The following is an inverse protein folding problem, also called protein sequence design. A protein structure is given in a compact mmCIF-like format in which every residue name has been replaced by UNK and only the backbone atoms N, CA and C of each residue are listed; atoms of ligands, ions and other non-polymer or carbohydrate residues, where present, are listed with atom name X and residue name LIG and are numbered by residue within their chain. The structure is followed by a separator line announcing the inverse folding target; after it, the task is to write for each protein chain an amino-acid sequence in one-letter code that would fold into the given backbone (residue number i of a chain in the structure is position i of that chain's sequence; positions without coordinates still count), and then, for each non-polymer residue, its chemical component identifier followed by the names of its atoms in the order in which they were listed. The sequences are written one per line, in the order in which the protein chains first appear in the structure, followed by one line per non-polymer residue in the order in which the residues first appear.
data_IF_205096371220
#
_entry.id   IF_205096371220
#
_cell.length_a   1.000
_cell.length_b   1.000
_cell.length_c   1.000
_cell.angle_alpha   90.00
_cell.angle_beta   90.00
_cell.angle_gamma   90.00
#
_symmetry.space_group_name_H-M   'P 1'
#
loop_
_entity.id
_entity.type
_entity.pdbx_description
1 polymer ?
#
# COMPACT_ATOMS: atom_id res chain seq x y z
N UNK A 1 21.90 -2.93 -6.52
CA UNK A 1 21.71 -3.19 -4.94
C UNK A 1 22.90 -4.03 -4.79
N UNK A 2 24.19 -4.14 -5.74
CA UNK A 2 24.98 -5.35 -5.73
C UNK A 2 26.01 -5.45 -5.12
N UNK A 3 26.80 -4.22 -4.84
CA UNK A 3 27.51 -4.28 -3.47
C UNK A 3 27.23 -4.35 -2.33
N UNK A 4 25.57 -4.36 -1.95
CA UNK A 4 25.40 -5.20 -0.73
C UNK A 4 25.18 -6.55 -0.68
N UNK A 5 24.48 -7.32 -1.70
CA UNK A 5 24.82 -8.75 -2.00
C UNK A 5 26.19 -8.91 -2.34
N UNK A 6 26.96 -8.27 -2.70
CA UNK A 6 28.50 -8.90 -2.93
C UNK A 6 29.06 -8.88 -1.63
N UNK A 7 28.67 -7.44 -0.60
CA UNK A 7 29.31 -7.56 0.58
C UNK A 7 28.85 -8.78 1.60
N UNK A 8 27.62 -9.32 1.78
CA UNK A 8 27.00 -10.33 2.48
C UNK A 8 27.77 -11.73 2.12
N UNK A 9 28.23 -12.12 0.50
CA UNK A 9 28.82 -12.88 0.07
C UNK A 9 30.35 -13.21 0.60
N UNK A 10 30.97 -11.62 0.45
CA UNK A 10 32.16 -12.04 0.97
C UNK A 10 31.91 -11.93 2.22
N UNK A 11 31.71 -11.97 3.23
CA UNK A 11 30.96 -11.88 4.81
C UNK A 11 30.69 -13.14 5.80
N UNK A 12 30.39 -14.29 4.36
CA UNK A 12 29.94 -15.43 5.06
C UNK A 12 28.06 -15.01 5.44
N UNK A 13 27.81 -13.65 5.45
CA UNK A 13 26.01 -13.61 5.65
C UNK A 13 25.88 -12.61 6.18
N UNK A 14 24.94 -12.61 6.62
CA UNK A 14 24.03 -10.83 7.38
C UNK A 14 23.64 -11.06 8.96
N UNK A 15 23.74 -10.56 9.93
CA UNK A 15 23.23 -10.62 11.29
C UNK A 15 21.77 -10.30 11.31
N UNK A 16 21.35 -10.06 12.21
CA UNK A 16 19.54 -10.30 12.39
C UNK A 16 19.30 -8.75 12.76
N UNK A 17 18.17 -7.76 12.60
CA UNK A 17 18.40 -6.42 13.17
C UNK A 17 18.22 -6.62 14.84
N UNK A 18 18.00 -7.70 15.57
CA UNK A 18 18.04 -7.28 16.96
C UNK A 18 19.68 -7.65 17.51
N UNK A 19 20.32 -8.47 16.47
CA UNK A 19 21.83 -8.41 17.05
C UNK A 19 22.69 -7.06 16.44
N UNK A 20 22.49 -6.40 15.24
CA UNK A 20 23.05 -5.44 15.10
C UNK A 20 21.89 -4.57 14.88
N UNK A 21 21.39 -3.97 15.45
CA UNK A 21 20.21 -2.58 15.32
C UNK A 21 20.55 -1.66 14.54
N UNK A 22 19.78 -1.25 13.66
CA UNK A 22 19.74 0.55 12.84
C UNK A 22 19.73 1.31 13.85
N UNK A 23 20.71 2.03 13.52
CA UNK A 23 20.93 3.97 14.71
C UNK A 23 21.12 4.55 13.56
N UNK A 24 20.48 4.88 12.44
CA UNK A 24 19.81 6.02 11.71
C UNK A 24 21.34 6.78 11.07
N UNK A 25 22.50 6.20 11.36
CA UNK A 25 23.90 6.95 11.15
C UNK A 25 25.12 6.28 11.46
N UNK A 26 26.10 6.42 10.27
CA UNK A 26 27.09 5.59 9.85
C UNK A 26 27.86 5.67 11.66
N UNK A 27 28.30 4.44 11.47
CA UNK A 27 29.24 3.87 12.89
C UNK A 27 30.21 3.45 12.54
N UNK A 28 31.38 3.04 13.36
CA UNK A 28 32.40 1.90 13.36
C UNK A 28 31.91 0.61 12.94
N UNK A 29 32.45 0.21 12.20
CA UNK A 29 32.00 -1.68 11.91
C UNK A 29 32.37 -2.16 13.41
N UNK A 30 31.32 -3.10 13.92
CA UNK A 30 31.38 -3.61 15.54
C UNK A 30 31.45 -4.68 14.90
N UNK A 31 32.79 -5.59 14.69
CA UNK A 31 33.04 -6.75 14.18
C UNK A 31 32.35 -8.04 15.50
N UNK A 32 32.62 -7.80 17.01
CA UNK A 32 31.92 -8.67 17.48
C UNK A 32 30.40 -9.10 17.84
N UNK A 33 29.90 -7.68 17.55
CA UNK A 33 28.56 -8.24 17.11
C UNK A 33 28.43 -8.80 15.42
N UNK A 34 29.01 -8.59 14.55
CA UNK A 34 28.87 -8.86 13.44
C UNK A 34 29.35 -10.55 13.09
N UNK A 35 29.75 -10.86 14.06
CA UNK A 35 29.86 -12.74 14.37
C UNK A 35 29.07 -13.27 13.84
N UNK A 36 27.72 -12.86 14.28
CA UNK A 36 26.45 -13.61 14.35
C UNK A 36 25.57 -13.84 12.84
N UNK A 37 25.96 -14.51 11.74
CA UNK A 37 25.80 -14.53 10.82
C UNK A 37 24.79 -15.54 10.60
N UNK A 38 23.44 -14.48 10.69
CA UNK A 38 21.99 -15.20 10.82
C UNK A 38 21.67 -15.73 9.64
N UNK A 39 21.98 -15.26 8.34
CA UNK A 39 21.46 -16.22 6.87
C UNK A 39 22.58 -15.26 5.62
N UNK A 40 23.19 -16.54 4.77
CA UNK A 40 23.95 -16.39 4.36
C UNK A 40 23.20 -16.10 2.65
N UNK A 41 23.69 -15.53 1.56
CA UNK A 41 23.11 -16.00 0.34
C UNK A 41 24.81 -16.83 -0.55
N UNK A 42 24.34 -17.16 -2.00
CA UNK A 42 25.13 -17.66 -2.52
C UNK A 42 25.71 -17.09 -3.87
N UNK A 43 24.91 -15.91 -4.00
CA UNK A 43 24.90 -14.88 -5.88
C UNK A 43 23.62 -14.00 -5.51
N UNK A 44 23.83 -13.19 -6.44
CA UNK A 44 22.66 -12.06 -6.77
C UNK A 44 22.83 -11.74 -8.53
N UNK A 45 21.75 -11.94 -8.66
CA UNK A 45 21.44 -12.19 -10.48
C UNK A 45 20.87 -10.01 -10.35
N UNK A 46 21.14 -9.58 -11.77
CA UNK A 46 20.31 -8.20 -12.01
C UNK A 46 19.75 -8.71 -12.85
N UNK A 47 18.20 -8.22 -13.04
CA UNK A 47 16.94 -8.41 -13.76
C UNK A 47 17.14 -7.35 -15.29
N UNK A 48 17.22 -8.18 -16.27
CA UNK A 48 17.12 -7.59 -17.38
C UNK A 48 16.16 -5.99 -17.37
N UNK A 49 16.66 -4.78 -18.17
CA UNK A 49 15.63 -3.56 -17.68
C UNK A 49 14.51 -4.07 -18.65
N UNK A 50 13.74 -4.95 -18.49
CA UNK A 50 11.96 -5.05 -19.10
C UNK A 50 11.12 -5.15 -18.67
N UNK A 51 10.05 -4.58 -18.22
CA UNK A 51 8.83 -4.88 -16.89
C UNK A 51 8.70 -6.40 -17.18
N UNK A 52 8.56 -7.34 -18.41
CA UNK A 52 8.32 -9.13 -18.44
C UNK A 52 9.09 -9.46 -17.51
N UNK A 53 10.65 -9.12 -17.65
CA UNK A 53 11.63 -9.73 -16.77
C UNK A 53 11.28 -9.34 -15.74
N UNK A 54 10.93 -8.13 -15.14
CA UNK A 54 10.64 -7.60 -13.95
C UNK A 54 9.82 -8.85 -13.18
N UNK A 55 8.74 -8.93 -14.11
CA UNK A 55 7.33 -9.49 -13.94
C UNK A 55 7.82 -11.09 -13.13
N UNK A 56 8.80 -11.58 -14.26
CA UNK A 56 9.17 -13.32 -13.79
C UNK A 56 9.97 -13.07 -12.86
N UNK A 57 10.83 -12.02 -12.48
CA UNK A 57 11.76 -11.84 -11.16
C UNK A 57 10.41 -12.00 -10.00
N UNK A 58 9.79 -10.97 -9.81
CA UNK A 58 8.91 -10.77 -8.99
C UNK A 58 8.31 -12.38 -8.37
N UNK A 59 7.40 -12.81 -9.50
CA UNK A 59 6.64 -13.95 -9.07
C UNK A 59 7.43 -15.04 -8.51
N UNK A 60 8.85 -14.68 -8.62
CA UNK A 60 9.60 -16.01 -7.55
C UNK A 60 10.09 -15.45 -6.28
N UNK A 61 10.31 -13.96 -6.16
CA UNK A 61 10.47 -13.57 -4.85
C UNK A 61 10.63 -12.03 -4.95
N UNK A 62 10.72 -11.38 -3.98
CA UNK A 62 10.82 -10.02 -4.07
C UNK A 62 12.14 -9.40 -4.41
N UNK A 63 12.16 -8.21 -4.99
CA UNK A 63 13.06 -8.25 -6.14
C UNK A 63 13.39 -6.47 -6.22
N UNK A 64 14.73 -6.36 -5.52
CA UNK A 64 15.03 -5.01 -5.00
C UNK A 64 15.23 -4.17 -6.02
N UNK A 65 14.69 -3.04 -6.09
CA UNK A 65 14.70 -1.95 -7.72
C UNK A 65 15.07 -0.68 -7.08
N UNK A 66 15.97 0.04 -8.05
CA UNK A 66 16.45 1.66 -8.20
C UNK A 66 14.43 2.56 -8.59
N UNK A 67 14.32 3.43 -8.00
CA UNK A 67 13.43 4.66 -8.48
C UNK A 67 14.03 5.69 -8.28
N UNK A 68 13.16 6.58 -9.32
CA UNK A 68 13.73 8.16 -9.02
C UNK A 68 12.65 8.12 -8.13
N UNK A 69 12.75 8.69 -6.39
CA UNK A 69 12.05 9.11 -5.67
C UNK A 69 11.82 10.37 -5.11
N UNK A 70 12.29 11.33 -6.32
CA UNK A 70 12.88 12.79 -5.94
C UNK A 70 11.38 14.05 -6.03
N UNK A 71 10.29 13.33 -6.85
CA UNK A 71 9.07 13.92 -7.14
C UNK A 71 8.47 14.12 -5.80
N UNK A 72 7.58 15.47 -5.98
CA UNK A 72 7.03 16.14 -4.89
C UNK A 72 5.48 14.96 -4.75
N UNK A 73 5.41 14.61 -5.55
CA UNK A 73 3.71 14.06 -5.96
C UNK A 73 4.34 12.85 -5.23
N UNK A 74 5.31 11.63 -5.60
CA UNK A 74 5.92 10.73 -4.80
C UNK A 74 5.45 10.71 -3.30
N UNK A 75 6.78 12.15 -2.80
CA UNK A 75 6.72 12.01 -1.81
C UNK A 75 5.96 12.02 -0.71
N UNK A 76 4.81 12.91 -1.28
CA UNK A 76 3.78 13.09 -0.49
C UNK A 76 2.54 12.47 -1.08
N UNK A 77 2.81 11.34 -1.65
CA UNK A 77 2.18 10.03 -1.41
C UNK A 77 1.12 9.02 -0.34
N UNK A 78 -0.01 8.75 -0.65
CA UNK A 78 -0.68 8.17 0.20
C UNK A 78 -1.71 7.55 0.59
N UNK A 79 -1.69 7.20 -1.03
CA UNK A 79 -2.61 6.10 -1.40
C UNK A 79 -2.96 6.13 -3.12
N UNK A 80 -3.67 5.10 -3.69
CA UNK A 80 -3.54 4.17 -5.39
C UNK A 80 -2.48 4.06 -5.88
N UNK A 81 -2.84 4.28 -7.59
CA UNK A 81 -2.60 3.51 -7.86
C UNK A 81 -1.35 5.13 -8.58
N UNK A 82 -0.07 4.91 -8.02
CA UNK A 82 0.39 6.06 -8.39
C UNK A 82 1.14 5.76 -10.11
N UNK A 83 0.80 7.07 -10.61
CA UNK A 83 1.76 7.32 -12.04
C UNK A 83 1.76 9.07 -12.42
N UNK A 84 2.35 9.31 -11.18
CA UNK A 84 2.66 10.86 -11.15
C UNK A 84 4.15 11.44 -11.92
N UNK A 85 4.39 12.07 -11.94
CA UNK A 85 5.69 12.93 -12.53
C UNK A 85 7.03 12.78 -12.09
N UNK A 86 7.17 11.55 -11.42
CA UNK A 86 8.57 11.01 -11.58
C UNK A 86 9.46 10.89 -12.47
N UNK A 87 10.78 11.09 -12.67
CA UNK A 87 11.33 10.50 -14.36
C UNK A 87 11.80 9.35 -14.37
N UNK A 88 11.28 8.74 -15.98
CA UNK A 88 11.09 7.56 -16.21
C UNK A 88 12.87 7.31 -16.85
N UNK A 89 13.89 8.21 -16.70
CA UNK A 89 15.41 8.35 -16.57
C UNK A 89 16.22 7.48 -15.59
N UNK A 90 16.77 6.24 -16.30
CA UNK A 90 17.53 5.72 -15.58
C UNK A 90 19.02 6.39 -14.49
N UNK A 91 19.07 7.52 -15.35
CA UNK A 91 20.20 8.40 -14.71
C UNK A 91 19.16 9.15 -13.91
N UNK A 92 18.24 9.28 -13.26
CA UNK A 92 17.90 10.25 -12.02
C UNK A 92 17.09 9.05 -11.22
N UNK A 93 17.60 8.02 -11.18
CA UNK A 93 17.35 7.23 -10.25
C UNK A 93 18.41 7.49 -9.17
N UNK A 94 17.42 7.73 -7.63
CA UNK A 94 17.82 8.61 -6.53
C UNK A 94 17.59 7.70 -4.73
N UNK A 95 16.50 6.58 -5.00
CA UNK A 95 16.26 5.82 -4.01
C UNK A 95 16.15 4.32 -4.53
N UNK A 96 16.24 3.17 -3.20
CA UNK A 96 16.17 1.92 -3.59
C UNK A 96 15.13 1.72 -2.38
N UNK A 97 14.29 0.77 -3.43
CA UNK A 97 12.92 0.53 -2.52
C UNK A 97 12.89 -1.66 -2.70
N UNK A 98 11.66 -1.66 -2.49
CA UNK A 98 11.20 -3.27 -2.51
C UNK A 98 9.95 -4.26 -3.16
N UNK A 99 10.29 -4.04 -4.46
CA UNK A 99 8.98 -4.59 -5.26
C UNK A 99 8.61 -5.88 -4.45
N UNK A 100 7.40 -5.88 -3.98
CA UNK A 100 7.16 -7.35 -3.06
C UNK A 100 6.09 -7.99 -3.42
N UNK A 101 5.10 -7.27 -4.77
CA UNK A 101 4.14 -8.48 -5.29
C UNK A 101 3.60 -7.18 -6.68
N UNK A 102 2.94 -7.28 -7.37
CA UNK A 102 1.85 -6.88 -7.95
C UNK A 102 0.21 -6.94 -8.16
N UNK A 103 -0.49 -6.22 -8.92
CA UNK A 103 -1.64 -6.01 -8.81
C UNK A 103 -2.66 -5.70 -10.29
N UNK A 104 -3.74 -6.41 -9.90
CA UNK A 104 -4.86 -5.76 -11.12
C UNK A 104 -6.12 -4.53 -10.05
N UNK A 105 -6.20 -3.65 -11.12
CA UNK A 105 -7.63 -2.79 -10.05
C UNK A 105 -8.04 -2.45 -11.28
N UNK A 106 -9.42 -2.62 -12.21
CA UNK A 106 -9.76 -2.53 -13.13
C UNK A 106 -9.15 -2.84 -14.53
N UNK A 107 -8.74 -1.86 -15.36
CA UNK A 107 -7.87 -1.84 -16.03
C UNK A 107 -6.43 -1.30 -15.99
N UNK A 108 -6.25 -0.98 -14.69
CA UNK A 108 -4.95 -0.74 -14.38
C UNK A 108 -3.98 -1.34 -13.62
N UNK A 109 -3.10 -1.88 -13.94
CA UNK A 109 -1.87 -3.01 -13.68
C UNK A 109 -0.92 -2.05 -12.81
N UNK A 110 -0.40 -2.99 -11.68
CA UNK A 110 0.65 -2.45 -10.66
C UNK A 110 1.77 -3.23 -9.55
N UNK A 111 2.69 -2.08 -9.97
CA UNK A 111 3.68 -2.92 -8.63
C UNK A 111 3.05 -2.40 -7.56
N UNK A 112 3.71 -3.49 -6.30
CA UNK A 112 3.74 -3.07 -4.84
C UNK A 112 4.92 -3.27 -4.26
N UNK A 113 5.50 -1.58 -3.61
CA UNK A 113 6.52 -1.65 -3.28
C UNK A 113 6.34 -1.48 -2.06
N UNK A 114 7.67 -1.70 -1.44
CA UNK A 114 7.54 -1.82 -0.02
C UNK A 114 9.11 -0.38 -0.21
N UNK A 115 8.42 0.35 0.84
CA UNK A 115 9.70 1.74 0.92
C UNK A 115 10.05 1.47 2.47
N UNK A 116 10.61 2.47 2.61
CA UNK A 116 11.92 2.59 3.85
C UNK A 116 11.60 3.96 4.90
N UNK A 117 10.33 4.50 4.44
CA UNK A 117 10.21 5.97 5.34
C UNK A 117 9.04 6.05 6.05
N UNK A 118 9.50 4.60 6.56
CA UNK A 118 7.83 4.04 7.85
C UNK A 118 6.63 4.68 7.49
N UNK A 119 5.59 3.78 8.40
CA UNK A 119 4.30 3.73 8.08
C UNK A 119 3.32 4.59 8.10
N UNK A 120 3.70 5.88 8.35
CA UNK A 120 2.96 6.85 8.29
C UNK A 120 3.01 7.77 6.81
N UNK A 121 4.02 7.28 5.56
CA UNK A 121 3.82 6.95 4.04
C UNK A 121 3.16 6.34 3.15
N UNK A 122 2.57 6.73 2.99
CA UNK A 122 2.08 5.63 1.90
C UNK A 122 0.78 4.65 2.50
N UNK A 123 0.70 3.78 2.09
CA UNK A 123 -0.46 2.81 2.52
C UNK A 123 0.78 2.25 3.71
N UNK A 124 0.48 2.58 4.75
CA UNK A 124 1.59 1.42 5.84
C UNK A 124 2.77 1.33 5.67
N UNK A 125 3.47 2.65 4.63
CA UNK A 125 5.05 2.38 4.23
C UNK A 125 4.92 2.01 2.79
N UNK A 126 3.65 1.24 1.91
CA UNK A 126 3.78 0.83 0.77
C UNK A 126 3.35 1.99 -0.49
N UNK A 127 3.47 1.68 -1.35
CA UNK A 127 2.92 1.89 -2.42
C UNK A 127 2.58 1.53 -3.60
N UNK A 128 1.56 1.71 -4.80
CA UNK A 128 1.10 1.12 -5.67
C UNK A 128 1.85 1.64 -6.99
N UNK A 129 3.12 1.47 -7.83
CA UNK A 129 3.24 2.25 -8.97
C UNK A 129 2.62 1.53 -10.43
N UNK A 130 2.41 2.18 -11.17
CA UNK A 130 1.55 1.67 -12.38
C UNK A 130 2.48 0.71 -13.05
N UNK A 131 2.20 0.04 -13.56
CA UNK A 131 2.65 -1.24 -14.52
C UNK A 131 2.04 -0.75 -15.80
N UNK A 132 2.69 -1.93 -17.38
CA UNK A 132 2.21 -1.91 -18.47
C UNK A 132 1.91 -0.62 -18.57
N UNK A 133 3.18 0.07 -19.25
CA UNK A 133 2.47 1.90 -19.28
C UNK A 133 3.68 1.85 -20.70
N UNK A 134 3.83 2.87 -21.18
CA UNK A 134 4.60 2.72 -22.65
C UNK A 134 5.62 4.10 -22.12
N UNK A 135 6.26 3.88 -20.97
CA UNK A 135 7.84 4.37 -20.46
C UNK A 135 8.36 3.25 -20.77
N UNK A 136 9.90 3.46 -21.22
CA UNK A 136 10.76 2.44 -21.64
C UNK A 136 11.22 1.21 -20.25
N UNK A 137 11.56 2.36 -18.99
CA UNK A 137 12.21 2.27 -18.17
C UNK A 137 10.78 1.34 -16.97
N UNK A 138 9.58 1.88 -17.49
CA UNK A 138 8.66 2.09 -16.40
C UNK A 138 8.70 3.21 -15.60
N UNK A 139 7.41 2.92 -14.81
CA UNK A 139 7.08 4.55 -13.87
C UNK A 139 8.24 4.79 -12.86
N UNK A 140 8.93 6.13 -12.61
CA UNK A 140 9.86 6.46 -11.94
C UNK A 140 11.16 5.38 -12.41
N UNK A 141 11.39 4.60 -13.77
CA UNK A 141 12.52 3.95 -14.45
C UNK A 141 12.47 2.81 -13.11
N UNK A 142 11.32 2.01 -12.95
CA UNK A 142 11.24 1.20 -11.77
C UNK A 142 11.88 -0.05 -12.73
N UNK A 143 11.99 -0.28 -13.66
CA UNK A 143 12.81 -1.40 -14.22
C UNK A 143 14.16 -1.37 -14.90
N UNK A 144 14.49 -0.35 -14.84
CA UNK A 144 15.83 0.00 -14.69
C UNK A 144 17.28 -0.38 -14.35
N UNK A 145 16.91 -0.67 -13.04
CA UNK A 145 17.68 -0.97 -11.91
C UNK A 145 17.41 -2.27 -11.03
N UNK A 146 17.10 -3.65 -11.02
CA UNK A 146 16.45 -4.03 -10.74
C UNK A 146 17.51 -5.23 -10.13
N UNK A 147 17.70 -5.96 -9.13
CA UNK A 147 18.64 -7.35 -8.75
C UNK A 147 18.05 -7.70 -7.53
N UNK A 148 18.19 -9.04 -7.16
CA UNK A 148 17.89 -10.20 -6.41
C UNK A 148 19.06 -10.95 -6.05
N UNK A 149 19.23 -10.82 -4.47
CA UNK A 149 19.81 -12.59 -4.19
C UNK A 149 19.29 -13.72 -4.58
N UNK A 150 20.44 -14.66 -4.72
CA UNK A 150 20.34 -16.06 -4.97
C UNK A 150 20.59 -16.76 -3.93
N UNK A 151 19.97 -18.23 -3.38
CA UNK A 151 20.19 -19.46 -2.18
C UNK A 151 20.22 -20.56 -3.21
N UNK A 152 21.76 -21.54 -3.75
CA UNK A 152 21.34 -22.38 -4.22
C UNK A 152 20.36 -23.58 -2.74
N UNK A 153 19.70 -24.24 -3.18
CA UNK A 153 19.27 -24.87 -2.73
C UNK A 153 19.98 -26.58 -2.11
N UNK A 154 20.36 -26.83 -1.32
CA UNK A 154 21.65 -27.32 -0.76
C UNK A 154 21.17 -29.26 -0.75
N UNK A 155 19.97 -29.44 -1.58
CA UNK A 155 19.10 -30.59 -1.68
C UNK A 155 19.12 -30.98 -3.45
N UNK A 156 19.37 -32.31 -4.06
CA UNK A 156 18.61 -33.12 -4.75
C UNK A 156 17.56 -33.07 -4.21
N UNK A 157 16.30 -32.93 -4.71
CA UNK A 157 14.72 -33.67 -4.59
C UNK A 157 14.99 -35.27 -4.23
N UNK A 158 14.86 -35.90 -3.44
CA UNK A 158 14.55 -37.58 -3.35
C UNK A 158 13.27 -37.75 -3.86
N UNK A 159 12.52 -36.69 -4.22
CA UNK A 159 11.21 -37.40 -4.79
C UNK A 159 11.82 -37.19 -6.82
N UNK A 160 11.11 -38.09 -7.19
CA UNK A 160 11.07 -38.12 -8.60
C UNK A 160 10.12 -37.09 -8.82
N UNK A 161 9.85 -36.34 -9.61
CA UNK A 161 8.92 -35.22 -10.33
C UNK A 161 7.76 -36.29 -10.12
N UNK A 162 6.48 -35.65 -9.67
CA UNK A 162 5.27 -36.11 -9.78
C UNK A 162 4.85 -36.58 -11.07
N UNK A 163 4.24 -37.60 -11.79
CA UNK A 163 3.81 -37.60 -13.35
C UNK A 163 3.00 -36.99 -13.26
N UNK A 164 3.05 -36.12 -14.62
CA UNK A 164 1.59 -35.13 -14.65
C UNK A 164 0.39 -35.91 -14.74
N UNK A 165 -0.16 -35.60 -13.83
CA UNK A 165 -1.76 -36.26 -13.98
C UNK A 165 -2.15 -35.63 -15.24
N UNK A 166 -3.05 -36.83 -16.06
CA UNK A 166 -3.39 -36.44 -17.27
C UNK A 166 -4.83 -35.26 -17.35
N UNK A 167 -4.94 -34.67 -18.57
CA UNK A 167 -5.74 -33.21 -17.96
C UNK A 167 -7.58 -34.06 -17.53
N UNK A 168 -7.75 -32.63 -16.65
CA UNK A 168 -9.14 -33.23 -16.19
C UNK A 168 -9.97 -33.25 -17.56
N UNK A 169 -10.87 -33.57 -17.46
CA UNK A 169 -12.51 -33.58 -18.53
C UNK A 169 -12.74 -31.90 -18.39
N UNK A 170 -12.93 -31.25 -20.19
CA UNK A 170 -13.49 -30.26 -19.88
C UNK A 170 -14.74 -29.90 -19.27
N UNK A 171 -14.70 -28.84 -18.38
CA UNK A 171 -15.91 -28.32 -17.68
C UNK A 171 -16.81 -27.91 -18.30
N UNK A 172 -18.35 -28.39 -17.15
CA UNK A 172 -19.51 -28.21 -18.23
C UNK A 172 -19.40 -27.00 -18.74
N UNK A 173 -20.67 -26.55 -19.47
CA UNK A 173 -20.75 -24.80 -20.10
C UNK A 173 -21.16 -24.09 -19.08
N UNK A 174 -20.74 -22.81 -18.65
CA UNK A 174 -21.21 -21.99 -17.60
C UNK A 174 -22.80 -21.77 -17.75
N UNK A 175 -23.23 -21.34 -16.67
CA UNK A 175 -24.59 -21.49 -16.53
C UNK A 175 -24.88 -19.44 -17.32
N UNK A 176 -26.30 -19.30 -17.88
CA UNK A 176 -26.20 -17.79 -18.14
C UNK A 176 -25.29 -16.73 -17.20
N UNK A 177 -25.28 -15.54 -17.66
CA UNK A 177 -24.35 -14.54 -16.85
C UNK A 177 -26.11 -14.30 -15.64
N UNK A 178 -25.68 -13.85 -14.75
CA UNK A 178 -26.83 -12.79 -13.87
C UNK A 178 -27.06 -11.78 -14.35
N UNK A 179 -28.52 -11.04 -14.71
CA UNK A 179 -28.29 -9.73 -14.21
C UNK A 179 -27.63 -8.31 -13.81
N UNK A 180 -27.42 -7.75 -15.30
CA UNK A 180 -26.43 -6.71 -14.43
C UNK A 180 -27.01 -6.34 -13.28
N UNK A 181 -26.17 -5.73 -12.51
CA UNK A 181 -26.04 -4.85 -10.82
C UNK A 181 -26.73 -3.90 -11.29
N UNK A 182 -27.88 -3.26 -10.51
CA UNK A 182 -28.49 -1.82 -10.47
C UNK A 182 -27.11 -1.03 -9.96
N UNK A 183 -26.75 0.32 -11.08
CA UNK A 183 -25.65 1.40 -10.80
C UNK A 183 -25.54 1.89 -9.13
N UNK A 184 -24.25 1.83 -8.17
CA UNK A 184 -24.41 1.85 -7.01
C UNK A 184 -24.29 3.89 -6.72
N UNK A 185 -24.70 3.48 -5.86
CA UNK A 185 -25.34 4.90 -5.10
C UNK A 185 -24.66 6.09 -5.29
N UNK A 186 -24.87 7.26 -5.36
CA UNK A 186 -23.89 8.32 -5.93
C UNK A 186 -22.93 9.34 -4.50
N UNK A 187 -21.94 9.34 -4.57
CA UNK A 187 -21.41 9.79 -3.21
C UNK A 187 -22.01 11.11 -3.00
N UNK A 188 -21.70 11.18 -1.84
CA UNK A 188 -21.97 12.53 -0.84
C UNK A 188 -20.71 13.75 -1.22
N UNK A 189 -20.91 14.92 -2.10
CA UNK A 189 -20.08 15.91 -2.13
C UNK A 189 -19.79 16.95 -1.12
N UNK A 190 -18.83 17.08 -1.11
CA UNK A 190 -18.45 17.67 0.40
C UNK A 190 -17.10 18.97 0.01
N UNK A 191 -17.67 19.97 -0.22
CA UNK A 191 -17.51 21.21 -0.86
C UNK A 191 -16.93 20.79 -2.31
N UNK A 192 -16.05 21.72 -3.04
CA UNK A 192 -15.50 21.26 -4.14
C UNK A 192 -14.42 20.26 -4.58
N UNK A 193 -13.76 20.11 -3.63
CA UNK A 193 -12.48 19.46 -4.08
C UNK A 193 -12.56 17.54 -3.17
N UNK A 194 -14.32 17.78 -1.91
CA UNK A 194 -13.89 16.28 -1.57
C UNK A 194 -15.17 15.56 -1.67
N UNK A 195 -15.32 13.93 -1.07
CA UNK A 195 -16.59 13.64 -1.13
C UNK A 195 -16.50 12.47 0.00
N UNK A 196 -17.79 11.95 0.49
CA UNK A 196 -17.85 11.12 1.60
C UNK A 196 -18.66 9.50 0.88
N UNK A 197 -19.20 8.47 1.16
CA UNK A 197 -19.44 7.34 0.75
C UNK A 197 -20.91 8.26 0.60
N UNK A 198 -22.24 7.20 0.16
CA UNK A 198 -23.39 7.61 -0.39
C UNK A 198 -24.26 7.79 0.90
N UNK A 199 -23.57 6.82 1.94
CA UNK A 199 -24.66 6.59 2.83
C UNK A 199 -23.81 7.79 4.21
N UNK A 200 -23.12 8.70 3.66
CA UNK A 200 -22.46 9.40 5.09
C UNK A 200 -22.55 10.78 4.66
N UNK A 201 -22.59 11.17 5.68
CA UNK A 201 -23.13 13.13 5.75
C UNK A 201 -21.02 14.10 6.09
N UNK A 202 -21.24 14.78 5.09
CA UNK A 202 -20.26 15.55 4.96
C UNK A 202 -20.33 16.32 6.46
N UNK A 203 -19.14 16.62 6.82
CA UNK A 203 -18.66 17.40 8.62
C UNK A 203 -17.88 18.26 8.21
N UNK A 204 -17.52 19.59 8.38
CA UNK A 204 -16.54 20.19 8.50
C UNK A 204 -15.56 20.10 9.98
N UNK A 205 -14.50 19.82 9.36
CA UNK A 205 -13.67 20.04 10.84
C UNK A 205 -13.28 20.91 11.11
N UNK A 206 -11.95 21.62 9.92
CA UNK A 206 -11.45 22.64 9.88
C UNK A 206 -12.27 24.17 8.99
N UNK A 207 -12.37 25.13 10.05
CA UNK A 207 -13.17 26.41 9.40
C UNK A 207 -12.25 27.67 9.33
N UNK A 208 -11.96 28.04 8.39
CA UNK A 208 -11.01 29.40 8.26
C UNK A 208 -11.85 30.64 7.11
N UNK A 209 -12.39 31.78 7.95
CA UNK A 209 -13.18 33.02 7.18
C UNK A 209 -14.23 32.56 6.88
N UNK A 210 -14.85 31.41 7.41
CA UNK A 210 -16.19 30.71 7.19
C UNK A 210 -16.37 30.33 5.71
N UNK A 211 -15.18 29.55 5.64
CA UNK A 211 -15.42 28.28 4.56
C UNK A 211 -14.47 27.21 5.16
N UNK A 212 -15.07 25.98 5.01
CA UNK A 212 -14.47 24.73 5.16
C UNK A 212 -13.57 23.97 4.74
N UNK A 213 -11.83 24.26 5.18
CA UNK A 213 -10.92 23.70 4.69
C UNK A 213 -11.29 21.99 4.29
N UNK A 214 -11.44 21.66 5.34
CA UNK A 214 -10.98 19.98 5.70
C UNK A 214 -12.49 19.85 5.83
N UNK A 215 -12.78 18.35 5.16
CA UNK A 215 -14.33 18.18 5.31
C UNK A 215 -14.07 16.85 5.95
N UNK A 216 -14.81 16.11 6.74
CA UNK A 216 -14.79 14.48 7.39
C UNK A 216 -16.04 14.24 6.77
N UNK A 217 -16.16 12.74 6.90
CA UNK A 217 -17.23 11.51 7.27
C UNK A 217 -17.62 11.36 8.03
N UNK A 218 -18.89 11.49 8.28
CA UNK A 218 -20.00 11.28 9.84
C UNK A 218 -20.34 9.22 9.13
N UNK A 219 -20.06 8.34 9.94
CA UNK A 219 -21.13 7.26 9.10
C UNK A 219 -22.39 6.96 9.43
N UNK A 220 -23.02 8.92 9.35
CA UNK A 220 -24.59 8.70 9.55
C UNK A 220 -25.11 8.85 8.22
N UNK A 221 -26.32 8.62 8.16
CA UNK A 221 -26.81 9.34 6.89
C UNK A 221 -27.42 10.92 7.56
N UNK A 222 -28.08 11.82 6.95
CA UNK A 222 -28.38 13.31 7.98
C UNK A 222 -27.53 13.40 9.24
N UNK A 223 -26.34 13.45 9.35
CA UNK A 223 -25.69 13.27 10.59
C UNK A 223 -25.31 14.79 11.07
N UNK A 224 -25.75 15.24 12.23
CA UNK A 224 -25.53 16.07 13.25
C UNK A 224 -23.92 16.31 13.15
N UNK A 225 -23.24 17.68 12.78
CA UNK A 225 -21.99 17.79 12.86
C UNK A 225 -21.73 18.58 14.23
N UNK A 226 -20.77 18.10 15.04
CA UNK A 226 -20.22 19.01 15.99
C UNK A 226 -19.60 20.18 15.78
N UNK A 227 -19.56 21.15 15.95
CA UNK A 227 -19.16 22.30 15.40
C UNK A 227 -17.69 23.03 15.91
N UNK A 228 -16.69 22.62 15.15
CA UNK A 228 -15.30 22.76 16.26
C UNK A 228 -14.52 21.92 17.10
N UNK A 229 -15.11 20.56 16.42
CA UNK A 229 -14.70 19.09 17.15
C UNK A 229 -14.60 18.03 15.96
N UNK A 230 -13.86 17.27 16.12
CA UNK A 230 -13.72 15.66 15.25
C UNK A 230 -14.95 15.32 15.39
N UNK A 231 -16.05 15.12 15.97
CA UNK A 231 -17.18 14.18 16.18
C UNK A 231 -18.28 14.47 15.79
N UNK A 232 -19.90 13.67 15.86
CA UNK A 232 -20.39 13.76 14.60
C UNK A 232 -21.76 13.05 15.54
N UNK A 233 -22.68 13.15 15.54
CA UNK A 233 -24.32 12.46 16.23
C UNK A 233 -25.03 12.36 15.03
N UNK A 234 -25.75 11.17 15.26
CA UNK A 234 -27.26 10.73 14.72
C UNK A 234 -28.18 11.84 14.55
N UNK A 235 -28.57 11.81 13.35
CA UNK A 235 -29.58 13.07 13.10
C UNK A 235 -31.23 13.26 14.73
N UNK A 236 -31.13 11.91 15.11
CA UNK A 236 -32.40 11.75 16.07
C UNK A 236 -31.99 12.00 17.58
N UNK A 237 -30.24 12.55 17.45
CA UNK A 237 -29.69 12.86 18.59
C UNK A 237 -28.85 14.24 18.57
N UNK A 238 -29.57 15.45 18.42
CA UNK A 238 -28.86 17.10 17.67
C UNK A 238 -28.04 17.34 18.71
N UNK A 239 -27.66 17.20 19.96
CA UNK A 239 -26.92 17.58 20.65
C UNK A 239 -26.00 16.90 21.31
N UNK A 240 -24.44 17.76 21.20
CA UNK A 240 -23.69 17.05 21.57
C UNK A 240 -22.85 17.74 22.51
N UNK A 241 -22.90 16.26 23.68
CA UNK A 241 -21.74 16.26 24.65
C UNK A 241 -20.43 16.11 24.49
N UNK A 242 -19.52 16.82 24.60
CA UNK A 242 -17.74 16.41 23.80
C UNK A 242 -17.08 16.38 24.66
N UNK A 243 -17.48 16.90 25.88
CA UNK A 243 -16.88 16.42 27.15
C UNK A 243 -16.89 14.63 27.81
N UNK A 244 -18.21 14.82 27.72
CA UNK A 244 -18.73 12.87 28.16
C UNK A 244 -18.25 12.42 26.83
N UNK A 245 -18.19 12.82 25.23
CA UNK A 245 -18.60 12.33 24.32
C UNK A 245 -19.56 11.16 24.10
N UNK A 246 -20.73 12.52 24.16
CA UNK A 246 -21.97 11.66 23.72
C UNK A 246 -23.42 12.49 22.94
N UNK A 247 -24.15 11.92 22.44
CA UNK A 247 -24.61 12.60 21.80
C UNK A 247 -26.46 12.19 22.72
N UNK A 248 -27.20 13.49 22.91
CA UNK A 248 -28.19 13.58 23.36
C UNK A 248 -29.40 13.83 22.67
N UNK A 249 -30.74 13.33 22.90
CA UNK A 249 -32.03 13.86 22.52
C UNK A 249 -32.64 15.00 22.58
N UNK A 250 -32.54 15.32 24.29
CA UNK A 250 -32.86 16.36 25.13
C UNK A 250 -31.81 17.25 26.00
N UNK A 251 -31.70 18.35 25.89
CA UNK A 251 -31.17 19.21 27.07
C UNK A 251 -31.59 19.17 28.12
N UNK A 252 -30.66 18.69 28.90
CA UNK A 252 -30.92 17.70 30.26
C UNK A 252 -30.76 16.14 30.58
N UNK A 253 -30.53 15.84 29.39
CA UNK A 253 -30.58 14.10 29.53
C UNK A 253 -29.19 13.84 29.99
N UNK A 254 -29.17 12.67 30.95
CA UNK A 254 -27.95 11.94 31.24
C UNK A 254 -27.01 10.92 30.72
N UNK A 255 -28.09 10.73 30.00
CA UNK A 255 -27.89 9.58 28.85
C UNK A 255 -27.87 9.88 27.39
N UNK A 256 -26.98 9.40 26.32
CA UNK A 256 -27.00 9.43 25.55
C UNK A 256 -26.53 7.96 24.45
N UNK A 257 -26.19 8.46 22.89
CA UNK A 257 -25.05 7.49 22.40
C UNK A 257 -23.80 8.31 22.19
N UNK A 258 -22.86 6.99 22.25
CA UNK A 258 -21.62 7.78 21.65
C UNK A 258 -21.78 8.73 20.81
N UNK A 259 -20.52 9.54 20.95
CA UNK A 259 -20.54 10.28 19.86
C UNK A 259 -19.28 9.88 18.48
N UNK A 260 -19.45 9.97 17.42
CA UNK A 260 -18.45 9.22 16.62
C UNK A 260 -17.69 9.85 16.38
N UNK A 261 -16.57 9.10 16.19
CA UNK A 261 -15.25 10.41 15.72
C UNK A 261 -15.32 10.42 13.88
N UNK A 262 -15.44 11.07 13.19
CA UNK A 262 -15.69 11.22 11.91
C UNK A 262 -14.20 10.87 11.44
N UNK A 263 -14.26 10.57 9.79
CA UNK A 263 -13.20 9.71 8.88
C UNK A 263 -12.40 11.42 8.55
N UNK A 264 -11.18 11.54 7.69
CA UNK A 264 -11.23 12.80 6.98
C UNK A 264 -11.70 12.35 5.59
N UNK A 265 -12.53 13.26 4.93
CA UNK A 265 -12.79 13.05 3.60
C UNK A 265 -11.99 13.00 2.13
N UNK A 266 -12.67 11.96 1.53
CA UNK A 266 -11.71 11.76 0.46
C UNK A 266 -11.32 12.80 -0.88
N UNK A 267 -10.43 13.20 -1.00
CA UNK A 267 -10.00 14.09 -2.01
C UNK A 267 -10.52 14.06 -3.72
N UNK A 268 -11.04 14.41 -4.25
CA UNK A 268 -11.05 14.28 -5.99
C UNK A 268 -10.05 15.19 -6.14
N UNK A 269 -9.11 14.52 -7.14
CA UNK A 269 -8.25 15.35 -7.79
C UNK A 269 -8.24 14.55 -9.66
N UNK A 270 -8.10 15.76 -10.43
CA UNK A 270 -8.44 15.46 -11.38
C UNK A 270 -8.16 14.57 -12.24
N UNK A 271 -7.97 13.67 -11.92
CA UNK A 271 -7.19 11.75 -12.58
C UNK A 271 -7.86 10.65 -11.68
N UNK A 272 -8.92 11.24 -10.61
CA UNK A 272 -9.30 10.05 -10.04
C UNK A 272 -11.06 10.57 -10.52
N UNK A 273 -11.18 8.70 -11.07
CA UNK A 273 -13.07 8.66 -11.53
C UNK A 273 -13.46 8.38 -9.97
N UNK A 274 -14.99 9.02 -10.04
CA UNK A 274 -15.14 8.83 -8.61
C UNK A 274 -16.03 7.55 -8.41
N UNK A 275 -15.82 6.55 -9.08
CA UNK A 275 -16.33 5.34 -8.85
C UNK A 275 -15.47 4.50 -8.21
N UNK A 276 -14.44 4.65 -7.67
CA UNK A 276 -13.50 3.77 -6.87
C UNK A 276 -12.96 4.25 -5.53
N UNK A 277 -13.87 4.12 -4.98
CA UNK A 277 -13.41 4.31 -3.52
C UNK A 277 -14.22 3.63 -2.55
N UNK A 278 -15.27 2.81 -2.75
CA UNK A 278 -15.95 2.09 -2.21
C UNK A 278 -15.94 0.67 -1.68
N UNK A 279 -13.91 0.91 -2.06
CA UNK A 279 -13.78 -0.78 -1.24
C UNK A 279 -12.86 -0.18 0.00
N UNK A 280 -13.46 -0.64 0.71
CA UNK A 280 -12.63 -1.06 2.26
C UNK A 280 -11.05 -1.81 1.82
N UNK A 281 -10.60 -1.06 1.77
CA UNK A 281 -8.94 -1.63 1.66
C UNK A 281 -8.71 -2.04 3.00
N UNK A 282 -9.41 -3.36 3.05
CA UNK A 282 -8.94 -4.35 3.83
C UNK A 282 -7.71 -4.26 3.66
N UNK A 283 -6.42 -3.91 4.87
CA UNK A 283 -5.16 -4.68 4.71
C UNK A 283 -5.07 -5.78 4.41
N UNK A 284 -4.68 -6.57 3.26
CA UNK A 284 -4.13 -7.81 3.58
C UNK A 284 -3.44 -8.55 4.24
N UNK A 285 -4.53 -9.30 5.15
CA UNK A 285 -3.62 -9.88 6.06
C UNK A 285 -2.41 -10.60 5.51
N UNK A 286 -0.93 -10.21 5.62
CA UNK A 286 -0.32 -11.00 5.25
C UNK A 286 0.09 -12.14 6.04
N UNK A 287 -0.51 -13.05 5.73
CA UNK A 287 -0.22 -14.63 6.32
C UNK A 287 1.16 -14.87 6.11
N UNK A 288 1.94 -14.23 6.49
CA UNK A 288 3.50 -15.29 6.32
C UNK A 288 3.47 -16.65 6.38
N UNK A 289 4.12 -16.73 5.15
CA UNK A 289 4.62 -18.22 5.06
C UNK A 289 5.40 -19.04 5.61
N UNK A 290 5.20 -19.41 7.42
CA UNK A 290 5.98 -20.24 8.10
C UNK A 290 7.10 -20.93 7.54
N UNK A 291 7.00 -21.57 6.36
CA UNK A 291 7.69 -22.28 5.91
C UNK A 291 8.20 -21.79 4.59
N UNK A 292 8.45 -20.74 4.57
CA UNK A 292 9.25 -20.14 3.71
C UNK A 292 11.01 -19.96 4.12
N UNK A 293 10.81 -19.58 5.20
CA UNK A 293 12.04 -19.93 5.83
C UNK A 293 13.05 -21.25 6.11
N UNK A 294 12.05 -22.50 5.81
CA UNK A 294 12.44 -23.69 6.31
C UNK A 294 13.02 -24.51 5.13
N UNK A 295 13.30 -23.67 4.13
CA UNK A 295 13.69 -24.71 2.87
C UNK A 295 15.47 -23.95 2.35
#
# INVERSE_FOLDING_TARGET
MDYAFEWVMSNGGIDTESDYPYTGEDGTCNTTKEETKAVSIDGYEDVAEEESALFCAVLKQPISVGIDGGAIDFQLYTGGIYDGDCSDDPDDIDHAVLVVGYGVEGDEEYWIIKNSWGTDWGMEGYAYIKRSTSKDYGVCAINAMASYPTKESSAPSPYPSPAVPPPPPPPPPPPPPPPPPTPPPTPTQCGDFSYCAATETCCCIFEFFDFCLIYGCCDYMDAVCCTGTEYCCPHDYPICDIEEGLCLQNAGDFLGVAAKKRKMAKHKFPWTKPEDTSKNHQPLEWKRNRFAAMR
#
